data_IF_338556835299
#
_entry.id   IF_338556835299
#
_cell.length_a   1.000
_cell.length_b   1.000
_cell.length_c   1.000
_cell.angle_alpha   90.00
_cell.angle_beta   90.00
_cell.angle_gamma   90.00
#
_symmetry.space_group_name_H-M   'P 1'
#
loop_
_entity.id
_entity.type
_entity.pdbx_description
1 polymer ?
#
# COMPACT_ATOMS: atom_id res chain seq x y z
N UNK A 1 14.75 -18.83 13.13
CA UNK A 1 13.73 -18.26 12.55
C UNK A 1 13.06 -19.90 11.89
N UNK A 2 11.59 -19.77 12.36
CA UNK A 2 11.27 -21.07 11.35
C UNK A 2 10.49 -20.20 9.79
N UNK A 3 11.47 -20.90 8.97
CA UNK A 3 11.34 -20.87 7.59
C UNK A 3 9.55 -20.57 7.40
N UNK A 4 8.80 -21.42 7.94
CA UNK A 4 7.55 -21.07 7.29
C UNK A 4 6.62 -20.02 7.89
N UNK A 5 7.57 -19.11 9.21
CA UNK A 5 6.58 -17.78 9.36
C UNK A 5 6.92 -16.77 8.35
N UNK A 6 8.15 -17.27 7.91
CA UNK A 6 8.81 -15.76 6.88
C UNK A 6 7.76 -16.15 5.71
N UNK A 7 7.56 -17.03 5.19
CA UNK A 7 6.10 -17.41 3.71
C UNK A 7 5.31 -16.95 4.08
N UNK A 8 4.90 -17.08 5.23
CA UNK A 8 3.52 -17.43 5.46
C UNK A 8 3.28 -15.26 5.85
N UNK A 9 4.20 -14.59 5.88
CA UNK A 9 4.16 -13.58 6.15
C UNK A 9 4.40 -13.30 4.64
N UNK A 10 4.98 -13.35 3.73
CA UNK A 10 5.05 -12.98 2.66
C UNK A 10 3.52 -13.52 1.57
N UNK A 11 2.88 -14.66 2.38
CA UNK A 11 1.56 -15.08 1.58
C UNK A 11 0.50 -14.19 2.06
N UNK A 12 0.64 -13.34 3.37
CA UNK A 12 -0.09 -12.20 4.02
C UNK A 12 -0.24 -11.17 3.14
N UNK A 13 1.08 -10.52 2.29
CA UNK A 13 1.40 -9.44 1.80
C UNK A 13 0.84 -9.87 0.44
N UNK A 14 1.05 -11.27 0.06
CA UNK A 14 0.40 -10.96 -1.54
C UNK A 14 -1.36 -11.37 -1.80
N UNK A 15 -1.76 -11.80 -0.40
CA UNK A 15 -3.10 -11.90 -0.48
C UNK A 15 -3.78 -10.52 -0.21
N UNK A 16 -3.43 -9.66 0.80
CA UNK A 16 -3.82 -8.34 1.28
C UNK A 16 -3.55 -7.33 -0.52
N UNK A 17 -2.54 -7.99 -1.00
CA UNK A 17 -2.01 -7.15 -2.59
C UNK A 17 -3.34 -7.48 -3.67
N UNK A 18 -3.46 -8.83 -3.54
CA UNK A 18 -4.63 -9.47 -4.50
C UNK A 18 -6.05 -8.58 -4.11
N UNK A 19 -6.63 -8.48 -3.26
CA UNK A 19 -7.23 -8.34 -2.39
C UNK A 19 -7.64 -6.94 -2.80
N UNK A 20 -6.59 -5.97 -2.29
CA UNK A 20 -6.72 -4.58 -3.10
C UNK A 20 -6.94 -4.25 -4.60
N UNK A 21 -6.23 -5.08 -4.77
CA UNK A 21 -6.23 -4.89 -6.91
C UNK A 21 -7.27 -5.61 -6.94
N UNK A 22 -8.07 -6.86 -6.32
CA UNK A 22 -9.87 -7.09 -6.95
C UNK A 22 -10.30 -5.86 -6.38
N UNK A 23 -10.46 -4.92 -5.36
CA UNK A 23 -11.13 -4.10 -5.00
C UNK A 23 -10.99 -2.74 -5.96
N UNK A 24 -9.63 -2.43 -6.46
CA UNK A 24 -9.78 -1.84 -7.61
C UNK A 24 -10.32 -1.79 -8.79
N UNK A 25 -10.22 -3.35 -9.39
CA UNK A 25 -11.26 -3.70 -10.35
C UNK A 25 -13.14 -3.31 -10.25
N UNK A 26 -13.01 -3.85 -8.73
CA UNK A 26 -14.59 -3.40 -8.37
C UNK A 26 -14.69 -1.77 -8.11
N UNK A 27 -14.36 -1.29 -7.56
CA UNK A 27 -14.41 0.43 -7.32
C UNK A 27 -14.21 0.89 -8.99
N UNK A 28 -13.84 0.55 -10.07
CA UNK A 28 -13.52 0.79 -11.05
C UNK A 28 -14.93 0.36 -12.13
N UNK A 29 -15.61 -0.72 -11.52
CA UNK A 29 -16.48 -1.22 -12.12
C UNK A 29 -18.34 -0.66 -11.70
N UNK A 30 -18.17 -0.43 -10.56
CA UNK A 30 -18.86 0.68 -9.48
C UNK A 30 -19.10 1.97 -10.33
N UNK A 31 -18.01 2.55 -10.34
CA UNK A 31 -17.66 4.06 -11.09
C UNK A 31 -18.21 4.45 -12.33
N UNK A 32 -17.46 3.15 -13.10
CA UNK A 32 -17.74 3.62 -14.67
C UNK A 32 -19.37 4.20 -15.03
N UNK A 33 -20.64 3.36 -14.13
CA UNK A 33 -21.83 3.91 -14.88
C UNK A 33 -22.20 5.38 -13.68
N UNK A 34 -21.29 5.85 -12.50
CA UNK A 34 -21.06 6.90 -11.81
C UNK A 34 -20.75 7.74 -12.83
N UNK A 35 -19.87 7.65 -13.45
CA UNK A 35 -19.22 8.46 -14.28
C UNK A 35 -20.32 9.27 -15.52
N UNK A 36 -21.03 7.83 -16.20
CA UNK A 36 -22.04 7.96 -16.82
C UNK A 36 -23.18 8.97 -16.79
N UNK A 37 -23.99 8.67 -15.64
CA UNK A 37 -24.60 8.90 -14.58
C UNK A 37 -24.48 10.58 -14.20
N UNK A 38 -22.99 10.93 -14.11
CA UNK A 38 -22.79 12.48 -13.47
C UNK A 38 -22.32 12.70 -14.99
N UNK A 39 -22.24 12.98 -15.99
CA UNK A 39 -21.46 13.45 -17.07
C UNK A 39 -20.56 15.12 -16.91
N UNK A 40 -20.70 15.85 -15.73
CA UNK A 40 -19.70 16.58 -15.64
C UNK A 40 -18.76 16.28 -13.71
N UNK A 41 -18.53 14.87 -13.41
CA UNK A 41 -17.77 14.85 -12.46
C UNK A 41 -16.28 15.34 -13.14
N UNK A 42 -15.47 16.27 -12.66
CA UNK A 42 -14.19 16.20 -13.19
C UNK A 42 -13.30 15.21 -12.84
N UNK A 43 -12.31 15.00 -13.78
CA UNK A 43 -11.41 13.49 -13.60
C UNK A 43 -10.81 13.79 -12.24
N UNK A 44 -10.67 14.89 -11.21
CA UNK A 44 -9.37 14.61 -10.13
C UNK A 44 -10.78 14.29 -9.14
N UNK A 45 -11.66 14.70 -9.35
CA UNK A 45 -12.47 14.09 -7.96
C UNK A 45 -12.53 12.55 -8.30
N UNK A 46 -13.43 11.69 -9.73
CA UNK A 46 -13.10 10.95 -9.49
C UNK A 46 -11.65 9.96 -9.45
N UNK A 47 -10.65 10.31 -9.51
CA UNK A 47 -9.33 9.93 -9.38
C UNK A 47 -8.98 10.22 -8.08
N UNK A 48 -9.48 11.35 -6.88
CA UNK A 48 -9.13 10.98 -5.56
C UNK A 48 -10.31 10.74 -4.96
N UNK A 49 -11.13 9.96 -5.49
CA UNK A 49 -12.40 9.60 -4.73
C UNK A 49 -11.79 7.26 -4.93
N UNK A 50 -11.46 7.37 -6.13
CA UNK A 50 -10.35 5.82 -6.35
C UNK A 50 -9.45 5.93 -5.72
N UNK A 51 -8.66 6.71 -5.55
CA UNK A 51 -7.20 7.09 -3.83
C UNK A 51 -7.99 6.40 -2.62
N UNK A 52 -8.99 7.08 -2.42
CA UNK A 52 -9.77 6.88 -1.23
C UNK A 52 -10.09 5.39 -0.66
N UNK A 53 -10.79 5.36 -1.89
CA UNK A 53 -11.01 3.63 -1.52
C UNK A 53 -10.13 2.90 -1.81
N UNK A 54 -9.38 2.69 -2.72
CA UNK A 54 -7.84 1.81 -2.43
C UNK A 54 -7.26 2.34 -1.04
N UNK A 55 -7.19 3.08 -0.66
CA UNK A 55 -6.62 3.40 0.46
C UNK A 55 -7.48 2.58 2.00
N UNK A 56 -8.37 3.00 1.91
CA UNK A 56 -9.76 2.47 2.52
C UNK A 56 -9.60 1.04 2.30
N UNK A 57 -9.85 0.38 1.38
CA UNK A 57 -9.53 -1.24 1.10
C UNK A 57 -8.38 -1.97 1.66
N UNK A 58 -7.40 -0.93 1.29
CA UNK A 58 -6.01 -1.44 1.67
C UNK A 58 -5.87 -1.29 3.52
N UNK A 59 -6.43 -0.48 4.16
CA UNK A 59 -6.28 -0.41 5.67
C UNK A 59 -7.44 -1.52 5.84
N UNK A 60 -8.88 -2.10 5.61
CA UNK A 60 -9.44 -2.88 6.46
C UNK A 60 -8.49 -4.55 5.47
N UNK A 61 -7.81 -4.29 4.28
CA UNK A 61 -7.36 -5.77 4.08
C UNK A 61 -5.96 -6.01 5.43
N UNK A 62 -5.32 -5.04 5.76
CA UNK A 62 -4.21 -5.50 6.29
C UNK A 62 -5.04 -5.30 8.13
N UNK A 63 -5.81 -4.71 8.65
CA UNK A 63 -6.72 -5.01 10.19
C UNK A 63 -7.07 -6.74 9.57
N UNK A 64 -7.67 -7.51 9.29
CA UNK A 64 -8.32 -8.62 8.29
C UNK A 64 -6.83 -9.54 8.68
N UNK A 65 -5.75 -8.73 7.59
CA UNK A 65 -4.30 -9.53 7.87
C UNK A 65 -4.09 -9.76 9.38
N UNK A 66 -3.59 -9.10 10.33
CA UNK A 66 -3.09 -8.79 11.79
C UNK A 66 -3.94 -9.35 12.25
N UNK A 67 -5.41 -9.47 12.55
CA UNK A 67 -5.90 -10.13 13.12
C UNK A 67 -5.88 -11.61 12.98
N UNK A 68 -5.96 -12.04 11.73
CA UNK A 68 -5.50 -13.48 11.22
C UNK A 68 -4.08 -14.15 11.59
N UNK A 69 -2.99 -13.04 11.89
CA UNK A 69 -2.01 -13.20 12.41
C UNK A 69 -1.53 -13.62 14.20
N UNK A 70 -2.48 -12.29 14.35
CA UNK A 70 -2.84 -12.98 15.91
C UNK A 70 -3.55 -13.87 16.39
N UNK A 71 -4.14 -14.40 15.87
CA UNK A 71 -5.14 -16.24 16.00
C UNK A 71 -4.39 -16.78 15.43
N UNK A 72 -3.06 -16.92 14.52
CA UNK A 72 -2.00 -18.08 14.24
C UNK A 72 -0.59 -17.46 15.37
N UNK A 73 -0.81 -16.65 16.38
CA UNK A 73 0.42 -16.64 17.12
C UNK A 73 1.80 -16.34 16.48
N UNK A 74 1.47 -15.53 15.22
CA UNK A 74 2.34 -14.91 14.38
C UNK A 74 3.04 -13.55 15.46
N UNK A 75 4.64 -13.55 15.01
CA UNK A 75 5.42 -12.52 15.76
C UNK A 75 5.40 -11.16 14.29
N UNK A 76 4.98 -10.08 15.18
CA UNK A 76 4.53 -9.12 14.24
C UNK A 76 6.10 -8.70 13.50
N UNK A 77 7.09 -9.19 13.79
CA UNK A 77 8.25 -9.31 13.09
C UNK A 77 8.31 -9.63 11.82
N UNK A 78 7.65 -11.57 12.28
CA UNK A 78 8.00 -12.09 11.03
C UNK A 78 6.52 -11.81 9.85
N UNK A 79 5.81 -10.79 10.14
CA UNK A 79 4.75 -10.43 9.06
C UNK A 79 5.31 -9.25 8.74
N UNK A 80 5.62 -8.39 9.16
CA UNK A 80 7.10 -7.17 8.94
C UNK A 80 8.19 -7.60 7.86
N UNK A 81 8.40 -9.27 7.81
CA UNK A 81 10.06 -9.29 7.30
C UNK A 81 9.43 -9.94 5.76
N UNK A 82 8.34 -10.27 5.76
CA UNK A 82 7.07 -10.67 4.32
C UNK A 82 7.20 -9.30 3.85
N UNK A 83 7.10 -8.42 3.90
CA UNK A 83 7.14 -6.84 3.13
C UNK A 83 8.55 -6.84 2.34
N UNK A 84 9.90 -7.01 3.41
CA UNK A 84 11.24 -6.36 2.67
C UNK A 84 11.43 -7.89 1.56
N UNK A 85 10.73 -9.00 1.57
CA UNK A 85 10.91 -10.08 0.31
C UNK A 85 9.90 -9.32 -0.58
N UNK A 86 8.82 -8.87 -0.76
CA UNK A 86 8.51 -7.96 -1.86
C UNK A 86 9.19 -7.36 -1.80
N UNK A 87 10.04 -6.12 -1.45
CA UNK A 87 10.48 -5.21 -1.89
C UNK A 87 12.01 -5.86 -2.76
N UNK A 88 12.46 -6.69 -1.50
CA UNK A 88 13.78 -7.02 -2.89
C UNK A 88 13.37 -7.15 -3.92
N UNK A 89 12.07 -8.28 -4.09
CA UNK A 89 11.37 -8.80 -4.94
C UNK A 89 11.59 -7.59 -6.53
N UNK A 90 10.98 -6.72 -6.04
CA UNK A 90 10.68 -5.44 -6.95
C UNK A 90 11.53 -4.63 -7.07
N UNK A 91 12.77 -4.58 -6.24
CA UNK A 91 14.06 -3.70 -6.79
C UNK A 91 14.77 -4.96 -7.53
N UNK A 92 14.69 -5.99 -7.18
CA UNK A 92 15.51 -7.10 -8.16
C UNK A 92 14.92 -7.11 -9.10
N UNK A 93 13.82 -7.17 -9.87
CA UNK A 93 13.16 -6.77 -11.13
C UNK A 93 13.26 -5.51 -11.99
N UNK A 94 13.00 -4.67 -11.02
CA UNK A 94 13.77 -3.41 -11.21
C UNK A 94 15.54 -3.40 -11.85
N UNK A 95 16.17 -4.23 -11.06
CA UNK A 95 17.81 -3.97 -11.32
C UNK A 95 18.00 -4.98 -12.86
N UNK A 96 16.97 -6.09 -12.62
CA UNK A 96 17.02 -7.11 -13.99
C UNK A 96 16.92 -6.40 -15.33
N UNK A 97 15.85 -5.15 -15.14
CA UNK A 97 15.68 -4.55 -16.28
C UNK A 97 17.08 -3.96 -17.24
N UNK A 98 18.15 -3.48 -16.47
CA UNK A 98 19.26 -3.50 -17.34
C UNK A 98 19.50 -1.76 -16.95
N UNK A 99 18.43 -0.84 -16.39
CA UNK A 99 18.85 0.34 -16.22
C UNK A 99 19.37 0.54 -15.01
N UNK A 100 20.96 1.60 -14.99
CA UNK A 100 21.64 1.60 -14.27
C UNK A 100 20.63 2.63 -13.24
N UNK A 101 20.96 2.86 -12.06
CA UNK A 101 20.30 3.82 -11.06
C UNK A 101 20.88 5.04 -11.38
N UNK A 102 22.04 5.29 -11.90
CA UNK A 102 22.28 6.51 -12.61
C UNK A 102 21.60 7.63 -13.57
N UNK A 103 21.60 6.38 -13.92
CA UNK A 103 20.35 7.19 -15.35
C UNK A 103 18.85 7.14 -15.32
N UNK A 104 18.42 6.42 -14.02
CA UNK A 104 17.01 6.60 -13.83
C UNK A 104 16.98 8.06 -12.75
N UNK A 105 17.89 8.42 -12.01
CA UNK A 105 17.94 9.91 -11.39
C UNK A 105 18.42 10.58 -12.25
N UNK A 106 19.00 10.74 -13.98
CA UNK A 106 19.21 11.65 -14.41
C UNK A 106 17.78 11.88 -15.33
N UNK A 107 17.38 10.74 -15.78
CA UNK A 107 15.77 11.12 -16.68
C UNK A 107 14.64 11.44 -16.11
N UNK A 108 15.06 12.96 -15.27
CA UNK A 108 13.86 12.96 -14.65
C UNK A 108 12.56 14.23 -15.26
N UNK A 109 12.98 14.24 -16.35
CA UNK A 109 12.83 15.08 -17.23
C UNK A 109 12.32 14.82 -18.94
N UNK A 110 12.56 13.60 -19.07
CA UNK A 110 12.63 13.10 -20.49
C UNK A 110 10.84 12.85 -20.78
N UNK A 111 10.42 13.44 -22.20
CA UNK A 111 8.89 12.93 -22.60
C UNK A 111 8.69 12.03 -23.08
N UNK A 112 9.66 11.09 -22.52
CA UNK A 112 9.73 9.47 -23.51
C UNK A 112 8.27 8.38 -22.04
N UNK A 113 7.67 7.21 -22.86
CA UNK A 113 7.29 6.00 -22.53
C UNK A 113 8.12 5.66 -21.24
N UNK A 114 8.87 5.69 -20.40
CA UNK A 114 9.82 4.90 -19.98
C UNK A 114 8.98 4.72 -17.93
N UNK A 115 9.06 3.78 -18.37
CA UNK A 115 8.25 2.15 -17.10
C UNK A 115 9.10 2.69 -15.77
N UNK A 116 8.42 4.05 -15.16
CA UNK A 116 8.39 3.95 -13.37
C UNK A 116 9.49 5.57 -12.85
N UNK A 117 8.60 6.05 -13.05
CA UNK A 117 9.79 7.67 -12.42
C UNK A 117 10.01 7.21 -10.44
N UNK A 118 11.48 7.72 -10.38
CA UNK A 118 12.17 7.59 -9.61
C UNK A 118 11.25 7.85 -8.07
N UNK A 119 10.23 9.44 -7.87
CA UNK A 119 9.39 9.18 -7.24
C UNK A 119 8.19 7.88 -6.95
N UNK A 120 8.37 7.36 -8.13
CA UNK A 120 7.29 5.64 -7.05
C UNK A 120 8.34 4.51 -6.76
N UNK A 121 9.61 4.87 -6.81
CA UNK A 121 10.74 4.27 -5.83
C UNK A 121 10.58 4.84 -4.85
N UNK A 122 10.84 6.33 -4.64
CA UNK A 122 10.54 6.55 -3.14
C UNK A 122 9.56 6.21 -2.83
N UNK A 123 8.37 6.33 -3.25
CA UNK A 123 6.80 6.18 -3.12
C UNK A 123 6.40 4.64 -2.26
N UNK A 124 7.58 3.62 -3.13
CA UNK A 124 7.27 2.25 -2.37
C UNK A 124 8.01 1.86 -1.09
N UNK A 125 9.28 2.57 -1.13
CA UNK A 125 10.19 2.30 -0.35
C UNK A 125 10.04 3.12 1.19
N UNK A 126 9.19 4.42 1.01
CA UNK A 126 8.53 4.88 2.46
C UNK A 126 7.80 4.00 2.88
N UNK A 127 6.40 3.79 1.78
CA UNK A 127 5.79 2.79 2.19
C UNK A 127 6.10 1.81 2.72
N UNK A 128 7.21 0.76 2.22
CA UNK A 128 7.52 -0.51 2.96
C UNK A 128 8.11 -0.47 3.98
N UNK A 129 9.51 0.73 4.25
CA UNK A 129 10.16 0.54 5.39
C UNK A 129 9.53 1.92 6.75
N UNK A 130 8.26 2.64 6.70
CA UNK A 130 7.82 3.39 7.37
C UNK A 130 6.39 3.17 7.37
N UNK A 131 5.26 3.24 6.52
CA UNK A 131 3.86 3.53 6.42
C UNK A 131 3.67 2.26 6.64
N UNK A 132 3.95 0.97 5.86
CA UNK A 132 3.27 -0.20 6.29
C UNK A 132 3.83 -1.06 8.33
N UNK A 133 5.12 -1.01 8.46
CA UNK A 133 5.64 -1.36 9.57
C UNK A 133 4.83 -0.31 11.16
N UNK A 134 4.93 0.97 10.69
CA UNK A 134 4.22 2.06 11.85
C UNK A 134 2.62 1.50 11.86
N UNK A 135 2.03 1.25 10.54
CA UNK A 135 0.56 0.91 10.99
C UNK A 135 -0.19 -0.18 11.58
N UNK A 136 0.94 -1.59 11.45
CA UNK A 136 1.07 -2.69 11.24
C UNK A 136 1.33 -2.91 13.22
N UNK A 137 2.31 -2.08 13.40
CA UNK A 137 2.81 -1.53 15.12
C UNK A 137 1.08 -0.66 15.49
N UNK A 138 0.92 0.24 15.18
CA UNK A 138 -0.31 0.71 15.83
C UNK A 138 -1.45 -0.23 16.07
N UNK A 139 -2.44 -0.78 14.99
CA UNK A 139 -3.17 -2.35 15.07
C UNK A 139 -2.58 -2.91 15.95
N UNK A 140 -1.43 -3.51 15.58
CA UNK A 140 -0.69 -4.64 16.73
C UNK A 140 -0.99 -4.19 18.47
N UNK A 141 -0.91 -3.21 18.89
CA UNK A 141 -0.36 -2.96 20.01
C UNK A 141 -1.65 -2.05 20.59
N UNK A 142 -2.28 -1.27 19.85
CA UNK A 142 -2.96 -0.53 20.25
C UNK A 142 -4.85 -1.03 20.26
N UNK A 143 -5.28 -1.86 18.93
CA UNK A 143 -6.51 -2.41 18.58
C UNK A 143 -6.72 -4.03 19.19
N UNK A 144 -5.58 -4.71 18.45
CA UNK A 144 -6.04 -6.01 19.07
C UNK A 144 -5.80 -6.78 20.51
N UNK A 145 -5.43 -5.73 21.27
CA UNK A 145 -5.03 -6.21 22.82
C UNK A 145 -6.33 -5.56 23.40
N UNK A 146 -6.92 -4.80 23.25
CA UNK A 146 -8.24 -3.97 23.83
C UNK A 146 -9.59 -4.60 23.39
N UNK A 147 -9.65 -5.00 22.79
CA UNK A 147 -10.93 -6.04 21.86
C UNK A 147 -11.07 -4.87 21.23
N UNK A 148 -11.29 -5.37 20.11
CA UNK A 148 -12.09 -4.43 18.78
C UNK A 148 -13.09 -3.78 18.96
N UNK A 149 -12.28 -2.54 19.51
CA UNK A 149 -13.19 -0.91 19.35
C UNK A 149 -13.76 -0.09 18.15
N UNK A 150 -14.40 0.00 17.72
CA UNK A 150 -14.89 0.82 16.45
C UNK A 150 -13.93 2.04 16.55
N UNK A 151 -13.63 2.72 17.32
CA UNK A 151 -13.02 4.10 17.28
C UNK A 151 -11.59 3.64 17.46
N UNK A 152 -11.16 2.95 17.79
CA UNK A 152 -9.67 2.79 17.81
C UNK A 152 -9.30 2.44 16.35
N UNK A 153 -10.02 1.31 15.41
CA UNK A 153 -9.96 0.93 13.89
C UNK A 153 -10.14 2.93 13.55
N UNK A 154 -10.79 3.10 13.70
CA UNK A 154 -11.25 4.32 12.75
C UNK A 154 -10.00 5.01 12.31
N UNK A 155 -9.27 5.29 14.02
CA UNK A 155 -9.00 6.43 14.48
C UNK A 155 -7.11 6.06 13.49
N UNK A 156 -7.06 4.68 14.28
CA UNK A 156 -5.58 4.00 12.78
C UNK A 156 -5.84 3.85 11.33
N UNK A 157 -6.79 4.13 10.66
CA UNK A 157 -7.05 3.77 9.55
C UNK A 157 -7.41 5.40 9.17
N UNK A 158 -7.40 6.38 9.69
CA UNK A 158 -7.36 7.58 9.31
C UNK A 158 -6.33 8.39 9.62
N UNK A 159 -5.34 7.54 10.25
CA UNK A 159 -3.99 8.27 10.62
C UNK A 159 -3.57 7.42 9.60
N UNK A 160 -3.36 6.73 9.51
CA UNK A 160 -2.98 5.80 8.02
C UNK A 160 -2.95 6.50 6.61
N UNK A 161 -4.34 7.25 6.29
CA UNK A 161 -5.06 7.68 5.07
C UNK A 161 -4.33 8.61 4.90
N UNK A 162 -4.26 9.88 6.19
CA UNK A 162 -3.79 11.04 6.18
C UNK A 162 -2.18 11.17 5.77
N UNK A 163 -1.38 9.85 6.27
CA UNK A 163 -0.22 10.33 6.43
C UNK A 163 0.30 9.31 4.33
N UNK A 164 -0.13 8.42 4.13
CA UNK A 164 -0.29 8.12 2.94
C UNK A 164 -0.93 9.31 2.15
N UNK A 165 -1.84 10.23 1.99
CA UNK A 165 -2.30 11.83 1.67
C UNK A 165 -1.25 12.00 1.35
N UNK A 166 -0.59 12.60 2.25
CA UNK A 166 0.62 13.47 2.65
C UNK A 166 1.48 13.07 1.89
N UNK A 167 1.84 11.98 1.69
CA UNK A 167 3.00 10.78 0.89
C UNK A 167 2.70 11.36 -0.43
N UNK A 168 1.67 10.80 -1.12
CA UNK A 168 1.30 11.21 -2.50
C UNK A 168 1.43 12.66 -3.07
N UNK A 169 0.70 13.70 -1.88
CA UNK A 169 1.04 15.22 -2.28
C UNK A 169 2.39 15.54 -2.07
N UNK A 170 3.70 14.47 -1.42
CA UNK A 170 4.93 15.13 -1.43
C UNK A 170 5.82 14.61 -2.69
N UNK A 171 4.97 13.47 -3.07
CA UNK A 171 5.86 12.73 -4.23
C UNK A 171 5.44 13.75 -5.60
N UNK A 172 4.01 14.33 -5.44
CA UNK A 172 3.24 15.72 -6.16
C UNK A 172 3.87 16.67 -6.54
N UNK A 173 4.58 16.98 -5.55
CA UNK A 173 5.27 18.29 -5.34
C UNK A 173 6.76 17.70 -6.07
N UNK A 174 7.40 16.69 -6.38
CA UNK A 174 8.12 16.46 -7.50
C UNK A 174 8.19 16.40 -8.95
N UNK A 175 6.90 15.66 -9.07
CA UNK A 175 6.35 15.86 -10.36
C UNK A 175 6.01 17.25 -10.83
#
# INVERSE_FOLDING_TARGET
>A
MRLGSCLYGFVIHVAVFLFVGASMLLVMAVAVPLVFLLDRLPDVVFTAGAIIFLLFFYSIGWFWALRLACHQRMRLFDVQLGSFVLLALLIGLFLSDGTSVSEIVRDWDDAGCAFVPPAFTFLCLSYALVLLPVYQSKLWHLVLPNGVRLKDVIRVCADLMLIMVLLVGVTLLFL
#
